data_IF_943369621559
#
_entry.id   IF_943369621559
#
_cell.length_a   1.000
_cell.length_b   1.000
_cell.length_c   1.000
_cell.angle_alpha   90.00
_cell.angle_beta   90.00
_cell.angle_gamma   90.00
#
_symmetry.space_group_name_H-M   'P 1'
#
loop_
_entity.id
_entity.type
_entity.pdbx_description
1 polymer ?
#
# COMPACT_ATOMS: atom_id res chain seq x y z
N UNK A 1 -54.95 -8.73 -20.82
CA UNK A 1 -54.24 -8.98 -19.31
C UNK A 1 -53.22 -10.01 -20.29
N UNK A 2 -51.77 -10.26 -19.79
CA UNK A 2 -50.93 -9.44 -18.80
C UNK A 2 -49.50 -9.38 -19.47
N UNK A 3 -49.76 -7.95 -19.60
CA UNK A 3 -48.02 -7.44 -20.39
C UNK A 3 -47.30 -7.19 -19.03
N UNK A 4 -47.39 -7.66 -17.64
CA UNK A 4 -46.77 -6.92 -16.44
C UNK A 4 -45.64 -7.78 -16.29
N UNK A 5 -45.66 -9.13 -16.92
CA UNK A 5 -44.37 -10.09 -16.24
C UNK A 5 -43.09 -9.51 -17.17
N UNK A 6 -42.58 -8.79 -17.95
CA UNK A 6 -41.43 -7.88 -18.31
C UNK A 6 -40.82 -6.97 -17.84
N UNK A 7 -42.03 -5.99 -16.27
CA UNK A 7 -41.23 -5.11 -15.87
C UNK A 7 -40.46 -5.48 -14.17
N UNK A 8 -40.75 -7.06 -14.13
CA UNK A 8 -40.05 -6.65 -12.75
C UNK A 8 -38.54 -7.12 -12.66
N UNK A 9 -37.94 -7.36 -13.49
CA UNK A 9 -36.78 -7.88 -13.88
C UNK A 9 -35.38 -6.57 -13.81
N UNK A 10 -35.97 -5.54 -13.52
CA UNK A 10 -34.97 -4.34 -14.22
C UNK A 10 -34.20 -3.33 -12.34
N UNK A 11 -34.09 -4.09 -11.35
CA UNK A 11 -33.63 -3.71 -10.02
C UNK A 11 -32.65 -3.80 -9.35
N UNK A 12 -31.65 -4.62 -9.89
CA UNK A 12 -31.10 -5.22 -9.25
C UNK A 12 -29.19 -4.95 -9.73
N UNK A 13 -29.13 -3.40 -10.36
CA UNK A 13 -27.42 -2.89 -10.37
C UNK A 13 -27.00 -1.87 -10.02
N UNK A 14 -27.60 -1.47 -8.58
CA UNK A 14 -26.83 -0.66 -8.09
C UNK A 14 -26.28 -0.68 -6.47
N UNK A 15 -25.86 -2.15 -6.83
CA UNK A 15 -24.90 -2.67 -5.13
C UNK A 15 -23.67 -2.74 -5.09
N UNK A 16 -22.73 -2.61 -6.22
CA UNK A 16 -21.37 -2.69 -5.76
C UNK A 16 -20.65 -1.57 -5.02
N UNK A 17 -20.97 -2.18 -3.44
CA UNK A 17 -20.35 -0.91 -2.57
C UNK A 17 -18.90 -0.83 -2.81
N UNK A 18 -18.56 0.44 -3.37
CA UNK A 18 -17.11 0.63 -3.38
C UNK A 18 -16.14 0.00 -2.56
N UNK A 19 -15.03 -1.04 -2.47
CA UNK A 19 -14.40 -1.74 -1.66
C UNK A 19 -13.37 -0.85 -1.02
N UNK A 20 -13.58 -0.28 -0.16
CA UNK A 20 -12.42 0.69 0.80
C UNK A 20 -11.77 -0.05 1.24
N UNK A 21 -11.21 -1.03 0.47
CA UNK A 21 -9.37 -1.90 1.01
C UNK A 21 -8.42 -1.41 0.55
N UNK A 22 -8.57 0.06 0.03
CA UNK A 22 -7.07 0.81 -0.13
C UNK A 22 -6.03 1.06 1.42
N UNK A 23 -4.66 0.54 1.07
CA UNK A 23 -3.45 0.83 2.39
C UNK A 23 -3.51 2.63 2.54
N UNK A 24 -3.36 3.06 3.21
CA UNK A 24 -3.51 4.71 3.39
C UNK A 24 -2.30 4.74 3.66
N UNK A 25 -1.41 6.08 3.25
CA UNK A 25 -0.15 6.53 4.41
C UNK A 25 -0.94 7.76 5.24
N UNK A 26 -0.46 7.67 6.30
CA UNK A 26 -1.27 8.56 7.35
C UNK A 26 -0.51 10.22 6.49
N UNK A 27 0.43 10.14 6.54
CA UNK A 27 0.98 11.45 6.01
C UNK A 27 0.80 11.69 4.62
N UNK A 28 0.14 12.63 3.61
CA UNK A 28 0.01 12.25 2.19
C UNK A 28 1.02 12.66 1.45
N UNK A 29 1.97 13.43 1.83
CA UNK A 29 2.82 14.07 0.97
C UNK A 29 4.33 14.35 2.30
N UNK A 30 5.21 14.35 1.63
CA UNK A 30 6.65 14.67 1.35
C UNK A 30 7.26 15.57 0.59
N UNK A 31 7.99 16.12 1.61
CA UNK A 31 8.78 17.69 0.66
C UNK A 31 10.14 16.95 0.04
N UNK A 32 10.46 17.70 -1.42
CA UNK A 32 11.41 16.65 -2.22
C UNK A 32 12.77 16.79 -1.18
N UNK A 33 13.25 15.66 -1.43
CA UNK A 33 14.72 15.71 -0.55
C UNK A 33 14.91 15.80 0.72
N UNK A 34 13.50 15.13 1.69
CA UNK A 34 13.63 15.17 2.94
C UNK A 34 13.54 14.04 3.14
N UNK A 35 13.74 13.35 4.98
CA UNK A 35 13.30 12.27 5.09
C UNK A 35 11.63 12.56 5.48
N UNK A 36 10.76 11.23 4.73
CA UNK A 36 9.55 10.77 5.10
C UNK A 36 9.18 9.55 6.51
N UNK A 37 8.52 9.98 7.39
CA UNK A 37 7.82 8.59 8.20
C UNK A 37 6.64 8.48 7.42
N UNK A 38 6.79 7.12 6.99
CA UNK A 38 5.63 6.42 5.92
C UNK A 38 4.63 5.67 7.07
N UNK A 39 3.50 5.82 7.72
CA UNK A 39 2.76 5.27 8.09
C UNK A 39 1.64 4.09 7.74
N UNK A 40 1.59 2.91 7.30
CA UNK A 40 0.66 2.74 6.50
C UNK A 40 -0.40 1.92 7.25
N UNK A 41 -1.87 2.74 6.61
CA UNK A 41 -3.40 2.38 7.42
C UNK A 41 -3.32 1.19 7.04
N UNK A 42 -3.72 -0.14 7.33
CA UNK A 42 -4.10 -1.17 7.00
C UNK A 42 -5.93 -1.20 7.50
N UNK A 43 -6.97 -1.28 6.24
CA UNK A 43 -7.63 -1.20 6.87
C UNK A 43 -8.65 -2.92 7.17
N UNK A 44 -9.10 -3.21 6.46
CA UNK A 44 -9.03 -4.89 6.80
C UNK A 44 -8.54 -6.08 5.75
N UNK A 45 -8.65 -6.89 6.44
CA UNK A 45 -8.24 -8.40 5.43
C UNK A 45 -9.89 -8.85 3.99
N UNK A 46 -9.15 -9.55 3.05
CA UNK A 46 -10.53 -10.09 2.18
C UNK A 46 -11.23 -11.04 3.09
N UNK A 47 -12.91 -10.96 2.83
CA UNK A 47 -13.90 -11.36 3.15
C UNK A 47 -14.07 -11.90 4.40
N UNK A 48 -13.61 -10.77 5.73
CA UNK A 48 -13.89 -11.31 7.18
C UNK A 48 -12.16 -12.02 7.73
N UNK A 49 -11.13 -12.50 6.72
CA UNK A 49 -10.24 -12.72 7.11
C UNK A 49 -9.05 -11.77 7.72
N UNK A 50 -8.14 -11.81 8.24
CA UNK A 50 -7.13 -11.01 8.75
C UNK A 50 -5.67 -11.04 7.62
N UNK A 51 -5.42 -9.66 7.83
CA UNK A 51 -4.20 -9.53 6.87
C UNK A 51 -2.91 -10.49 7.39
N UNK A 52 -2.30 -10.95 6.78
CA UNK A 52 -0.78 -11.77 7.90
C UNK A 52 0.28 -11.41 6.78
N UNK A 53 0.16 -10.28 5.78
CA UNK A 53 1.35 -10.45 5.39
C UNK A 53 1.25 -8.75 4.45
N UNK A 54 2.13 -8.58 4.41
CA UNK A 54 1.99 -6.85 3.27
C UNK A 54 4.02 -6.88 3.29
N UNK A 55 3.94 -6.51 1.74
CA UNK A 55 5.14 -6.52 0.93
C UNK A 55 5.32 -4.50 0.52
N UNK A 56 6.23 -3.70 0.94
CA UNK A 56 6.29 -2.58 0.20
C UNK A 56 7.57 -2.65 -0.75
N UNK A 57 7.03 -1.96 -1.60
CA UNK A 57 7.76 -1.64 -2.85
C UNK A 57 8.81 -0.64 -2.49
N UNK A 58 9.52 -0.46 -1.83
CA UNK A 58 10.77 0.85 -1.89
C UNK A 58 10.41 1.37 -3.31
N UNK A 59 10.42 2.54 -3.88
CA UNK A 59 10.58 3.80 -5.06
C UNK A 59 11.87 4.17 -4.99
N UNK A 60 12.56 4.31 -6.43
CA UNK A 60 13.64 4.54 -6.41
C UNK A 60 14.05 5.81 -5.98
N UNK A 61 15.17 6.51 -5.55
CA UNK A 61 15.48 7.56 -5.20
C UNK A 61 15.64 7.80 -3.37
N UNK A 62 14.61 6.42 -2.89
CA UNK A 62 14.67 6.45 -1.25
C UNK A 62 15.70 5.31 -1.18
N UNK A 63 16.76 5.97 -0.21
CA UNK A 63 17.85 5.39 -0.43
C UNK A 63 18.92 5.20 1.45
N UNK A 64 17.89 5.22 1.89
CA UNK A 64 17.71 5.22 3.45
C UNK A 64 16.70 4.72 4.05
N UNK A 65 16.24 3.93 4.11
CA UNK A 65 15.13 2.81 4.75
C UNK A 65 15.24 2.09 6.36
N UNK A 66 14.50 2.76 7.46
CA UNK A 66 14.41 2.11 8.58
C UNK A 66 12.92 1.78 8.69
N UNK A 67 12.49 0.77 8.49
CA UNK A 67 11.44 0.12 8.69
C UNK A 67 11.57 -0.69 10.49
N UNK A 68 10.12 -0.05 11.14
CA UNK A 68 10.08 -0.18 12.56
C UNK A 68 9.68 -1.82 12.85
N UNK A 69 10.02 -2.09 13.88
CA UNK A 69 10.05 -3.35 14.43
C UNK A 69 8.43 -3.49 15.12
N UNK A 70 7.25 -4.12 14.51
CA UNK A 70 5.93 -4.40 15.08
C UNK A 70 6.02 -5.70 16.24
N UNK A 71 4.97 -5.41 16.67
CA UNK A 71 4.95 -6.56 18.10
C UNK A 71 3.85 -7.79 16.96
N UNK A 72 4.41 -8.79 17.47
CA UNK A 72 3.80 -9.99 16.73
C UNK A 72 3.96 -10.06 15.17
N UNK A 73 4.79 -9.27 14.75
CA UNK A 73 4.75 -9.77 13.33
C UNK A 73 6.58 -9.84 13.11
N UNK A 74 6.84 -10.93 11.89
CA UNK A 74 8.03 -10.64 11.48
C UNK A 74 8.06 -10.13 10.06
N UNK A 75 9.53 -9.07 10.74
CA UNK A 75 9.92 -7.83 10.08
C UNK A 75 11.36 -8.55 8.91
N UNK A 76 10.92 -8.46 7.31
CA UNK A 76 12.14 -8.52 6.76
C UNK A 76 12.69 -7.72 5.65
N UNK A 77 13.38 -7.64 5.31
CA UNK A 77 14.56 -6.24 4.08
C UNK A 77 15.07 -7.28 3.23
N UNK A 78 14.85 -6.83 2.23
CA UNK A 78 15.27 -7.61 1.13
C UNK A 78 15.81 -5.77 0.18
N UNK A 79 17.22 -6.43 -0.06
CA UNK A 79 17.79 -5.32 -0.49
C UNK A 79 18.13 -5.27 -2.04
N UNK A 80 18.26 -4.56 -2.81
CA UNK A 80 18.28 -4.57 -4.51
C UNK A 80 19.54 -3.60 -4.85
N UNK A 81 19.90 -3.58 -5.98
CA UNK A 81 20.64 -2.68 -6.17
C UNK A 81 19.68 -1.07 -7.24
N UNK A 82 20.23 -0.37 -6.48
CA UNK A 82 19.83 0.80 -7.23
C UNK A 82 19.99 1.18 -8.60
N UNK A 83 19.50 2.18 -9.65
CA UNK A 83 19.16 2.17 -10.96
C UNK A 83 20.79 3.28 -11.04
N UNK A 84 20.87 3.70 -9.92
CA UNK A 84 22.96 4.46 -9.93
C UNK A 84 22.92 4.63 -8.89
N UNK A 85 24.35 4.99 -8.45
CA UNK A 85 24.66 5.49 -7.62
C UNK A 85 24.22 6.29 -6.52
N UNK A 86 24.04 6.71 -5.51
CA UNK A 86 24.26 7.90 -4.84
C UNK A 86 24.72 8.00 -3.88
N UNK A 87 24.93 9.15 -2.94
CA UNK A 87 25.70 10.13 -1.79
C UNK A 87 24.96 9.74 -0.71
N UNK A 88 25.36 9.12 0.08
CA UNK A 88 24.51 9.00 1.30
C UNK A 88 25.31 9.17 2.64
N UNK A 89 25.55 10.27 3.29
CA UNK A 89 26.46 10.89 4.39
C UNK A 89 28.01 10.91 4.02
N UNK A 90 28.21 11.09 2.81
CA UNK A 90 29.75 11.26 1.69
C UNK A 90 29.94 9.89 2.17
N UNK A 91 29.39 8.52 1.65
CA UNK A 91 29.56 7.32 1.01
C UNK A 91 28.78 7.02 -0.53
N UNK A 92 29.45 6.51 -1.61
CA UNK A 92 28.45 6.41 -2.46
C UNK A 92 27.86 5.12 -2.08
N UNK A 93 26.50 4.78 -2.04
CA UNK A 93 25.98 3.63 -2.37
C UNK A 93 25.09 3.23 -3.68
N UNK A 94 25.62 1.80 -3.88
CA UNK A 94 24.70 1.52 -4.94
C UNK A 94 23.71 0.54 -5.38
N UNK A 95 23.46 0.17 -3.67
CA UNK A 95 22.19 -0.71 -2.99
C UNK A 95 21.91 -0.15 -1.70
N UNK A 96 21.02 -1.16 -1.45
CA UNK A 96 20.22 -1.19 -0.19
C UNK A 96 18.97 -1.54 -0.49
#
# INVERSE_FOLDING_TARGET
MNSYLLSAGAFFVLGTSAAFAHITLEAREAAVGSTYKAVLRVPHGCEGKATTAVRVQIPEGVISVKPMPKAGWTLQVKNGRYEKSYQLHGQEVSSG
#
